data_IF_215053583212
#
_entry.id   IF_215053583212
#
_cell.length_a   1.000
_cell.length_b   1.000
_cell.length_c   1.000
_cell.angle_alpha   90.00
_cell.angle_beta   90.00
_cell.angle_gamma   90.00
#
_symmetry.space_group_name_H-M   'P 1'
#
loop_
_entity.id
_entity.type
_entity.pdbx_description
1 polymer ?
#
# COMPACT_ATOMS: atom_id res chain seq x y z
N UNK A 1 -6.60 -8.27 20.80
CA UNK A 1 -5.65 -8.63 20.17
C UNK A 1 -5.89 -9.47 18.82
N UNK A 2 -5.72 -8.92 18.08
CA UNK A 2 -5.36 -9.50 16.84
C UNK A 2 -3.99 -10.37 17.24
N UNK A 3 -4.18 -11.96 17.18
CA UNK A 3 -3.02 -12.90 16.89
C UNK A 3 -2.20 -12.28 16.17
N UNK A 4 -0.82 -12.42 16.33
CA UNK A 4 -0.02 -11.48 15.66
C UNK A 4 0.44 -12.71 14.11
N UNK A 5 -0.42 -12.02 13.21
CA UNK A 5 -0.08 -11.84 11.50
C UNK A 5 0.90 -11.96 10.82
N UNK A 6 1.52 -12.97 10.19
CA UNK A 6 2.89 -12.46 9.30
C UNK A 6 2.72 -12.21 8.30
N UNK A 7 3.31 -11.28 7.87
CA UNK A 7 3.69 -10.80 6.43
C UNK A 7 3.47 -12.03 5.23
N UNK A 8 3.45 -12.93 5.53
CA UNK A 8 3.46 -14.00 4.54
C UNK A 8 1.61 -14.07 4.88
N UNK A 9 1.34 -14.55 5.40
CA UNK A 9 -0.25 -14.88 6.11
C UNK A 9 -0.94 -13.27 5.69
N UNK A 10 -0.80 -12.23 5.37
CA UNK A 10 -1.06 -10.94 5.31
C UNK A 10 -1.25 -10.53 3.71
N UNK A 11 -0.52 -11.21 2.84
CA UNK A 11 -0.11 -11.66 1.50
C UNK A 11 -0.95 -12.60 0.94
N UNK A 12 -1.13 -13.96 1.50
CA UNK A 12 -1.88 -14.79 1.57
C UNK A 12 -3.44 -14.96 1.65
N UNK A 13 -3.62 -14.12 2.32
CA UNK A 13 -4.81 -13.64 2.66
C UNK A 13 -5.77 -12.31 1.72
N UNK A 14 -4.17 -11.49 0.90
CA UNK A 14 -4.68 -10.54 -0.15
C UNK A 14 -5.09 -11.77 -1.52
N UNK A 15 -4.28 -12.83 -1.36
CA UNK A 15 -4.51 -13.34 -2.66
C UNK A 15 -5.63 -13.98 -2.69
N UNK A 16 -6.35 -14.83 -1.33
CA UNK A 16 -7.41 -14.98 -1.27
C UNK A 16 -8.31 -14.59 -2.00
N UNK A 17 -8.45 -13.25 -1.36
CA UNK A 17 -9.33 -12.06 -1.34
C UNK A 17 -9.52 -11.46 -3.18
N UNK A 18 -8.73 -11.62 -3.39
CA UNK A 18 -8.63 -11.27 -5.27
C UNK A 18 -8.75 -12.33 -5.69
N UNK A 19 -8.87 -13.65 -5.20
CA UNK A 19 -9.34 -14.69 -6.65
C UNK A 19 -10.67 -14.48 -6.21
N UNK A 20 -11.49 -14.36 -5.01
CA UNK A 20 -12.53 -14.51 -4.89
C UNK A 20 -13.26 -13.09 -5.60
N UNK A 21 -12.90 -11.54 -5.73
CA UNK A 21 -13.20 -10.88 -6.53
C UNK A 21 -13.07 -11.03 -8.07
N UNK A 22 -12.01 -12.19 -8.32
CA UNK A 22 -12.02 -12.08 -9.91
C UNK A 22 -13.58 -12.63 -10.58
N UNK A 23 -13.94 -13.65 -9.91
CA UNK A 23 -15.30 -14.12 -10.12
C UNK A 23 -16.35 -12.76 -10.40
N UNK A 24 -16.42 -11.94 -9.77
CA UNK A 24 -17.26 -10.43 -9.74
C UNK A 24 -16.73 -9.27 -10.81
N UNK A 25 -15.35 -9.55 -10.74
CA UNK A 25 -14.82 -8.17 -11.47
C UNK A 25 -15.18 -8.38 -13.35
N UNK A 26 -15.50 -7.74 -13.64
CA UNK A 26 -16.15 -7.32 -15.14
C UNK A 26 -15.26 -7.42 -16.02
N UNK A 27 -13.89 -7.30 -15.66
CA UNK A 27 -12.47 -7.51 -17.05
C UNK A 27 -11.33 -7.62 -15.98
N UNK A 28 -10.44 -8.76 -16.22
CA UNK A 28 -9.04 -9.16 -15.65
C UNK A 28 -8.66 -8.02 -15.99
N UNK A 29 -7.80 -7.41 -14.64
CA UNK A 29 -6.58 -6.48 -14.45
C UNK A 29 -5.39 -7.00 -14.44
N UNK A 30 -4.72 -6.64 -15.98
CA UNK A 30 -3.56 -6.64 -16.10
C UNK A 30 -2.69 -5.95 -14.85
N UNK A 31 -1.53 -5.85 -15.39
CA UNK A 31 -0.45 -4.57 -14.24
C UNK A 31 -0.71 -3.30 -14.65
N UNK A 32 -1.15 -2.96 -15.99
CA UNK A 32 -1.60 -1.71 -15.75
C UNK A 32 -2.41 -0.87 -15.08
N UNK A 33 -3.43 -1.93 -14.95
CA UNK A 33 -4.94 -1.72 -14.36
C UNK A 33 -4.35 -1.43 -12.56
N UNK A 34 -3.44 -2.19 -12.62
CA UNK A 34 -2.74 -2.28 -10.98
C UNK A 34 -1.95 -1.26 -10.35
N UNK A 35 -1.27 -0.78 -11.46
CA UNK A 35 -0.31 0.31 -11.58
C UNK A 35 -1.29 1.75 -11.57
N UNK A 36 -2.54 1.99 -12.33
CA UNK A 36 -3.44 3.11 -12.20
C UNK A 36 -4.08 2.95 -11.06
N UNK A 37 -4.12 1.92 -10.30
CA UNK A 37 -5.04 1.58 -9.27
C UNK A 37 -4.35 2.23 -7.58
N UNK A 38 -2.91 1.72 -8.39
CA UNK A 38 -1.52 2.36 -6.96
C UNK A 38 -1.52 3.86 -6.97
N UNK A 39 -1.22 4.93 -8.13
CA UNK A 39 -1.20 5.80 -8.23
C UNK A 39 -2.66 6.69 -8.00
N UNK A 40 -3.99 6.02 -8.01
CA UNK A 40 -5.18 6.49 -6.94
C UNK A 40 -4.98 6.58 -6.07
N UNK A 41 -4.68 5.45 -5.47
CA UNK A 41 -4.42 5.09 -3.80
C UNK A 41 -3.39 6.23 -3.28
N UNK A 42 -2.53 6.35 -4.10
CA UNK A 42 -1.17 7.18 -3.10
C UNK A 42 -1.48 8.77 -3.49
N UNK A 43 -2.59 8.66 -4.60
CA UNK A 43 -3.20 10.16 -4.46
C UNK A 43 -3.99 10.83 -3.26
N UNK A 44 -5.03 9.84 -3.62
CA UNK A 44 -5.80 9.61 -1.70
C UNK A 44 -5.03 9.77 -0.57
N UNK A 45 -4.28 8.63 -0.42
CA UNK A 45 -2.88 9.17 0.75
C UNK A 45 -2.68 10.46 0.83
N UNK A 46 -2.12 11.08 -0.17
CA UNK A 46 -1.34 12.10 -0.29
C UNK A 46 -2.68 13.33 0.19
N UNK A 47 -3.88 13.43 -0.17
CA UNK A 47 -4.70 14.09 0.26
C UNK A 47 -4.98 14.05 1.55
N UNK A 48 -5.36 13.04 2.25
CA UNK A 48 -5.55 12.36 3.29
C UNK A 48 -4.28 12.58 4.52
N UNK A 49 -3.00 12.58 4.60
CA UNK A 49 -2.22 13.64 5.21
C UNK A 49 -1.90 14.88 4.79
N UNK A 50 -2.39 15.32 3.59
CA UNK A 50 -2.53 17.07 3.71
C UNK A 50 -3.16 17.70 4.24
N UNK A 51 -4.77 17.29 4.59
CA UNK A 51 -5.51 17.60 6.10
C UNK A 51 -5.00 17.36 7.18
N UNK A 52 -4.18 15.95 7.17
CA UNK A 52 -3.82 15.68 8.69
C UNK A 52 -3.07 16.46 9.27
N UNK A 53 -1.82 17.02 8.55
CA UNK A 53 -0.79 17.40 8.61
C UNK A 53 -1.00 18.83 8.66
N UNK A 54 -2.33 19.69 8.39
CA UNK A 54 -2.59 20.50 8.30
C UNK A 54 -1.83 21.84 7.10
N UNK A 55 -1.87 21.59 6.17
CA UNK A 55 -0.86 21.93 4.80
C UNK A 55 -2.29 22.93 4.22
N UNK A 56 -3.67 22.60 4.39
CA UNK A 56 -4.39 23.89 4.25
C UNK A 56 -5.11 25.12 4.74
N UNK A 57 -5.04 25.75 3.75
CA UNK A 57 -6.11 26.96 4.44
C UNK A 57 -6.74 26.78 5.48
N UNK A 58 -7.74 27.46 6.79
CA UNK A 58 -8.30 26.65 7.51
C UNK A 58 -9.53 26.41 7.04
N UNK A 59 -10.02 27.82 6.17
CA UNK A 59 -11.97 27.89 5.29
C UNK A 59 -11.49 26.27 4.59
N UNK A 60 -10.32 25.69 3.57
CA UNK A 60 -10.54 25.03 3.24
C UNK A 60 -10.58 23.19 3.76
N UNK A 61 -9.90 23.68 5.41
CA UNK A 61 -10.22 22.07 6.08
C UNK A 61 -11.69 22.02 6.58
N UNK A 62 -12.37 23.38 6.63
CA UNK A 62 -13.73 23.53 7.58
C UNK A 62 -14.51 23.00 6.62
N UNK A 63 -14.46 22.27 4.98
CA UNK A 63 -15.17 21.37 4.10
C UNK A 63 -15.32 20.22 4.63
N UNK A 64 -16.50 19.42 4.56
CA UNK A 64 -16.80 18.15 5.00
C UNK A 64 -16.07 17.61 3.95
N UNK A 65 -15.63 17.47 2.57
CA UNK A 65 -14.32 17.16 1.81
C UNK A 65 -12.94 17.15 2.29
N UNK A 66 -12.48 17.69 3.16
CA UNK A 66 -11.52 17.72 3.52
C UNK A 66 -11.06 17.19 4.96
N UNK A 67 -12.08 16.45 5.83
CA UNK A 67 -12.11 15.51 6.68
C UNK A 67 -11.35 14.43 6.11
N UNK A 68 -10.46 13.65 7.20
CA UNK A 68 -9.42 13.16 7.46
C UNK A 68 -9.30 12.46 8.67
N UNK A 69 -8.69 11.25 9.28
CA UNK A 69 -8.29 11.00 10.33
C UNK A 69 -7.49 9.45 10.25
N UNK A 70 -7.02 9.08 11.33
CA UNK A 70 -5.98 8.10 10.92
C UNK A 70 -6.71 6.68 10.15
N UNK A 71 -7.75 6.21 10.48
CA UNK A 71 -8.22 5.59 10.14
C UNK A 71 -8.68 5.56 8.30
N UNK A 72 -8.79 6.78 7.99
CA UNK A 72 -8.91 6.97 6.47
C UNK A 72 -7.27 6.76 6.02
N UNK A 73 -6.54 7.60 6.55
CA UNK A 73 -4.83 7.18 6.08
C UNK A 73 -4.34 5.68 6.06
N UNK A 74 -5.38 5.14 7.40
CA UNK A 74 -4.76 3.45 7.29
C UNK A 74 -5.35 2.96 6.58
N UNK A 75 -6.74 3.09 5.62
CA UNK A 75 -7.06 2.36 4.81
C UNK A 75 -6.52 2.27 3.37
N UNK A 76 -6.36 3.71 2.97
CA UNK A 76 -5.01 3.86 1.97
C UNK A 76 -3.68 3.12 1.85
N UNK A 77 -3.27 3.13 3.04
CA UNK A 77 -1.95 2.46 3.08
C UNK A 77 -2.20 1.06 3.40
N UNK A 78 -3.11 0.51 3.59
CA UNK A 78 -4.15 -0.97 3.19
C UNK A 78 -4.29 -1.20 1.89
N UNK A 79 -5.03 -0.37 1.13
CA UNK A 79 -4.79 -0.34 0.12
C UNK A 79 -3.69 -0.45 -1.21
N UNK A 80 -3.06 0.53 -0.72
CA UNK A 80 -1.61 0.58 -1.32
C UNK A 80 -1.21 -0.60 -1.41
N UNK A 81 -0.89 -1.57 -0.20
CA UNK A 81 -0.35 -2.53 0.42
C UNK A 81 -0.81 -3.75 -0.99
N UNK A 82 -2.17 -3.86 -1.04
CA UNK A 82 -2.85 -4.46 -1.70
C UNK A 82 -2.60 -4.74 -3.09
N UNK A 83 -2.55 -3.40 -3.71
CA UNK A 83 -1.98 -2.84 -4.89
C UNK A 83 -0.93 -3.68 -4.82
N UNK A 84 0.27 -3.13 -4.52
CA UNK A 84 1.99 -3.87 -4.18
C UNK A 84 2.35 -5.24 -4.46
N UNK A 85 1.16 -5.93 -3.75
CA UNK A 85 1.18 -7.45 -3.45
C UNK A 85 0.87 -7.86 -5.25
N UNK A 86 -0.42 -7.17 -5.91
CA UNK A 86 -0.70 -7.30 -7.00
C UNK A 86 0.03 -7.39 -8.37
N UNK A 87 1.01 -6.28 -8.12
CA UNK A 87 2.20 -6.09 -8.93
C UNK A 87 2.90 -7.67 -8.61
N UNK A 88 3.48 -7.26 -7.55
CA UNK A 88 4.39 -8.39 -7.21
C UNK A 88 4.31 -9.70 -7.52
N UNK A 89 2.72 -10.14 -7.43
CA UNK A 89 2.24 -11.53 -8.32
C UNK A 89 2.12 -12.08 -9.84
N UNK A 90 1.93 -10.37 -10.25
CA UNK A 90 2.23 -10.37 -11.86
C UNK A 90 3.68 -10.66 -12.55
N UNK A 91 4.36 -9.85 -11.63
CA UNK A 91 6.00 -10.58 -12.06
C UNK A 91 6.39 -11.63 -11.11
N UNK A 92 5.78 -12.36 -10.99
CA UNK A 92 6.08 -13.90 -9.48
C UNK A 92 7.07 -13.15 -8.94
N UNK A 93 7.45 -12.13 -8.17
CA UNK A 93 8.30 -11.65 -6.87
C UNK A 93 7.30 -12.32 -5.64
N UNK A 94 8.56 -12.65 -5.06
CA UNK A 94 8.16 -13.24 -3.18
C UNK A 94 8.81 -11.80 -2.90
N UNK A 95 7.85 -10.77 -2.32
CA UNK A 95 7.51 -9.43 -1.81
C UNK A 95 8.87 -10.02 -0.49
N UNK A 96 8.44 -10.66 0.38
CA UNK A 96 9.36 -10.68 1.83
C UNK A 96 10.55 -10.93 1.38
N UNK A 97 10.94 -12.18 0.57
CA UNK A 97 12.71 -12.16 0.17
C UNK A 97 13.09 -11.16 -0.48
N UNK A 98 12.07 -9.96 -1.25
CA UNK A 98 12.85 -8.54 -2.09
C UNK A 98 12.92 -8.10 -1.10
N UNK A 99 12.08 -7.62 -0.08
CA UNK A 99 12.54 -6.73 0.99
C UNK A 99 13.62 -7.52 1.97
N UNK A 100 13.63 -8.18 2.37
CA UNK A 100 14.82 -8.78 3.08
C UNK A 100 15.84 -8.85 2.39
N UNK A 101 16.10 -9.29 1.14
CA UNK A 101 17.35 -8.48 0.24
C UNK A 101 17.42 -7.37 0.09
N UNK A 102 17.21 -6.62 -0.11
CA UNK A 102 16.97 -5.18 -0.31
C UNK A 102 17.68 -4.53 1.16
N UNK A 103 17.18 -4.73 2.38
CA UNK A 103 17.55 -4.09 3.10
C UNK A 103 19.09 -4.79 4.16
N UNK A 104 19.01 -6.35 3.40
CA UNK A 104 20.41 -6.57 3.55
C UNK A 104 22.00 -5.76 2.57
N UNK A 105 21.46 -5.49 1.88
CA UNK A 105 22.13 -5.03 0.93
C UNK A 105 22.49 -3.51 1.32
N UNK A 106 21.19 -2.75 1.64
CA UNK A 106 21.66 -1.59 2.81
C UNK A 106 22.70 -1.69 3.56
N UNK A 107 21.94 -2.42 4.53
CA UNK A 107 23.41 -3.14 5.66
C UNK A 107 24.58 -3.09 5.49
N UNK A 108 24.70 -3.90 4.53
CA UNK A 108 26.66 -3.98 4.08
C UNK A 108 26.67 -3.07 3.11
N UNK A 109 26.41 -1.96 3.01
CA UNK A 109 26.45 -0.47 2.61
C UNK A 109 26.79 0.56 3.73
N UNK A 110 25.87 0.33 4.75
CA UNK A 110 25.92 0.90 5.80
C UNK A 110 27.41 1.03 6.95
N UNK A 111 27.90 -0.62 6.36
CA UNK A 111 29.03 -1.39 7.37
C UNK A 111 30.34 -1.02 6.64
N UNK A 112 30.21 -0.96 5.11
CA UNK A 112 31.25 -0.19 4.60
C UNK A 112 31.76 1.19 4.40
N UNK A 113 30.60 1.77 4.88
CA UNK A 113 30.75 3.26 4.71
C UNK A 113 30.76 3.96 6.04
N UNK A 114 31.21 3.52 7.27
CA UNK A 114 31.63 3.57 8.34
C UNK A 114 30.44 4.28 9.36
N UNK A 115 29.01 4.07 8.66
CA UNK A 115 28.01 3.82 9.99
C UNK A 115 27.28 3.21 10.82
#
# INVERSE_FOLDING_TARGET
MADEITLRETIALARRIRQRFQNIEGREWGVEGALIELMKQVGELAKYVLVAEHYYGTERESQPYYQSDSDKIGDELADILYVIIRIADHYQIDLLDAYLQARKAEDEFLKRTGN
#
